data_IF_866829170549
#
_entry.id   IF_866829170549
#
_cell.length_a   1.000
_cell.length_b   1.000
_cell.length_c   1.000
_cell.angle_alpha   90.00
_cell.angle_beta   90.00
_cell.angle_gamma   90.00
#
_symmetry.space_group_name_H-M   'P 1'
#
loop_
_entity.id
_entity.type
_entity.pdbx_description
1 polymer ?
#
# COMPACT_ATOMS: atom_id res chain seq x y z
N UNK A 1 65.15 3.95 -31.30
CA UNK A 1 64.19 2.52 -31.60
C UNK A 1 63.26 1.78 -30.83
N UNK A 2 62.50 1.62 -31.02
CA UNK A 2 61.89 0.29 -30.15
C UNK A 2 60.91 0.90 -28.93
N UNK A 3 59.61 2.16 -29.07
CA UNK A 3 58.64 1.87 -28.71
C UNK A 3 57.34 2.44 -28.94
N UNK A 4 57.18 2.10 -30.08
CA UNK A 4 55.78 2.47 -31.13
C UNK A 4 54.93 1.33 -31.72
N UNK A 5 54.64 0.30 -30.66
CA UNK A 5 54.05 -0.57 -31.36
C UNK A 5 53.21 -1.22 -29.83
N UNK A 6 53.14 -0.46 -28.75
CA UNK A 6 52.57 -0.89 -27.91
C UNK A 6 50.89 0.01 -27.91
N UNK A 7 50.68 1.19 -28.48
CA UNK A 7 49.29 1.78 -28.21
C UNK A 7 48.16 1.34 -29.15
N UNK A 8 48.84 0.02 -30.43
CA UNK A 8 47.49 -0.13 -30.98
C UNK A 8 46.50 -1.42 -30.45
N UNK A 9 47.16 -2.13 -29.63
CA UNK A 9 46.52 -3.57 -29.19
C UNK A 9 45.05 -3.35 -27.56
N UNK A 10 45.51 -1.80 -27.09
CA UNK A 10 44.49 -1.51 -26.04
C UNK A 10 42.94 -0.93 -26.28
N UNK A 11 43.30 -0.83 -28.29
CA UNK A 11 41.77 -0.39 -28.52
C UNK A 11 40.94 -1.60 -28.65
N UNK A 12 40.88 -2.66 -29.02
CA UNK A 12 40.59 -4.08 -29.16
C UNK A 12 39.96 -4.77 -28.08
N UNK A 13 40.54 -3.94 -27.16
CA UNK A 13 39.75 -4.76 -25.41
C UNK A 13 38.19 -3.77 -24.93
N UNK A 14 38.19 -3.23 -25.48
CA UNK A 14 36.87 -2.23 -25.13
C UNK A 14 35.52 -2.76 -25.98
N UNK A 15 35.38 -3.63 -26.87
CA UNK A 15 34.39 -4.59 -27.24
C UNK A 15 34.05 -5.47 -26.94
N UNK A 16 34.84 -6.27 -26.20
CA UNK A 16 34.36 -7.65 -25.83
C UNK A 16 33.88 -7.67 -23.81
N UNK A 17 34.16 -6.65 -23.15
CA UNK A 17 34.11 -6.38 -22.07
C UNK A 17 32.65 -5.40 -21.55
N UNK A 18 31.46 -6.26 -22.29
CA UNK A 18 30.38 -5.46 -22.00
C UNK A 18 29.88 -7.02 -21.21
N UNK A 19 30.44 -6.73 -19.78
CA UNK A 19 30.02 -7.95 -18.64
C UNK A 19 28.57 -7.67 -18.08
N UNK A 20 27.57 -8.45 -18.46
CA UNK A 20 26.20 -8.13 -17.79
C UNK A 20 26.28 -7.74 -16.22
N UNK A 21 26.51 -6.58 -15.88
CA UNK A 21 26.65 -6.23 -14.62
C UNK A 21 25.09 -6.35 -14.38
N UNK A 22 24.42 -7.05 -14.86
CA UNK A 22 22.93 -7.26 -14.38
C UNK A 22 23.26 -8.49 -13.10
N UNK A 23 23.57 -7.94 -11.59
CA UNK A 23 23.84 -8.75 -10.43
C UNK A 23 22.52 -9.49 -10.12
N UNK A 24 22.46 -10.78 -10.37
CA UNK A 24 21.68 -11.58 -9.59
C UNK A 24 21.18 -11.38 -8.29
N UNK A 25 21.21 -10.56 -7.76
CA UNK A 25 20.91 -9.89 -6.25
C UNK A 25 19.38 -10.61 -6.19
N UNK A 26 18.64 -10.99 -6.78
CA UNK A 26 17.42 -11.97 -7.02
C UNK A 26 17.44 -13.05 -6.19
N UNK A 27 18.40 -13.72 -5.85
CA UNK A 27 18.79 -14.56 -4.77
C UNK A 27 18.63 -14.39 -3.29
N UNK A 28 18.82 -13.42 -2.58
CA UNK A 28 18.62 -13.15 -1.23
C UNK A 28 17.41 -12.70 -0.81
N UNK A 29 16.10 -12.95 -1.84
CA UNK A 29 14.76 -13.35 -1.00
C UNK A 29 15.12 -14.65 -0.11
N UNK A 30 14.95 -14.82 0.94
CA UNK A 30 15.10 -15.83 1.61
C UNK A 30 13.65 -16.10 1.11
N UNK A 31 13.15 -17.23 0.78
CA UNK A 31 11.61 -17.77 0.47
C UNK A 31 11.60 -18.45 1.82
N UNK A 32 11.31 -17.11 2.67
CA UNK A 32 10.23 -18.03 3.99
C UNK A 32 9.41 -18.50 3.43
N UNK A 33 8.84 -20.68 3.67
CA UNK A 33 8.16 -21.40 3.10
C UNK A 33 6.94 -19.93 3.13
N UNK A 34 6.08 -20.61 2.44
CA UNK A 34 4.38 -19.78 2.50
C UNK A 34 3.79 -20.47 3.45
N UNK A 35 4.40 -20.78 5.10
CA UNK A 35 3.78 -21.43 6.06
C UNK A 35 2.31 -20.60 5.71
N UNK A 36 0.93 -21.40 5.27
CA UNK A 36 0.07 -20.62 5.38
C UNK A 36 -0.28 -19.60 6.68
N UNK A 37 -0.36 -18.29 6.33
CA UNK A 37 -0.50 -17.52 7.03
C UNK A 37 -2.04 -17.53 7.38
N UNK A 38 -2.62 -18.86 8.45
CA UNK A 38 -3.95 -18.41 8.43
C UNK A 38 -3.55 -17.37 9.41
N UNK A 39 -4.41 -16.25 9.17
CA UNK A 39 -4.49 -15.52 9.65
C UNK A 39 -5.44 -15.40 10.85
N UNK A 40 -5.11 -16.23 12.08
CA UNK A 40 -5.91 -16.26 12.88
C UNK A 40 -6.53 -15.03 14.12
N UNK A 41 -6.17 -14.31 13.66
CA UNK A 41 -6.64 -12.92 13.91
C UNK A 41 -8.09 -12.58 13.48
N UNK A 42 -8.92 -12.18 14.89
CA UNK A 42 -9.82 -12.09 15.04
C UNK A 42 -10.77 -10.99 13.70
N UNK A 43 -11.39 -10.76 12.96
CA UNK A 43 -11.72 -10.13 12.11
C UNK A 43 -12.74 -8.71 12.61
N UNK A 44 -11.93 -7.48 13.10
CA UNK A 44 -12.72 -6.39 14.05
C UNK A 44 -13.89 -5.84 13.97
N UNK A 45 -14.50 -5.62 14.39
CA UNK A 45 -15.77 -5.58 14.69
C UNK A 45 -16.29 -3.88 15.18
N UNK A 46 -16.98 -3.13 15.03
CA UNK A 46 -17.09 -1.46 15.45
C UNK A 46 -18.49 -1.14 16.08
N UNK A 47 -17.99 -1.32 17.51
CA UNK A 47 -19.76 -0.70 17.49
C UNK A 47 -20.03 0.75 17.16
N UNK A 48 -21.24 0.54 16.56
CA UNK A 48 -21.22 1.80 15.34
C UNK A 48 -21.87 3.35 16.77
N UNK A 49 -22.21 2.68 17.46
CA UNK A 49 -22.53 3.87 19.33
C UNK A 49 -20.94 4.71 19.26
N UNK A 50 -19.86 3.74 19.36
CA UNK A 50 -19.03 4.39 18.99
C UNK A 50 -18.25 5.25 18.19
N UNK A 51 -18.76 5.16 17.23
CA UNK A 51 -18.18 5.78 15.95
C UNK A 51 -17.70 7.35 16.12
N UNK A 52 -18.40 8.25 16.89
CA UNK A 52 -18.11 9.83 17.44
C UNK A 52 -16.34 9.70 17.99
N UNK A 53 -15.82 8.28 18.79
CA UNK A 53 -14.75 8.35 19.82
C UNK A 53 -13.92 7.70 18.48
N UNK A 54 -13.99 6.82 17.77
CA UNK A 54 -13.41 5.89 16.59
C UNK A 54 -12.89 6.94 15.71
N UNK A 55 -13.60 8.03 14.90
CA UNK A 55 -13.50 8.93 14.18
C UNK A 55 -12.53 9.75 14.97
N UNK A 56 -12.73 10.51 15.80
CA UNK A 56 -11.67 11.38 16.90
C UNK A 56 -10.49 10.95 16.96
N UNK A 57 -10.26 9.17 16.97
CA UNK A 57 -9.57 8.51 16.95
C UNK A 57 -8.49 8.08 16.11
N UNK A 58 -9.33 8.17 14.81
CA UNK A 58 -8.59 7.83 13.31
C UNK A 58 -8.35 8.82 12.73
N UNK A 59 -8.94 10.62 13.16
CA UNK A 59 -8.33 11.67 12.75
C UNK A 59 -6.65 12.04 13.24
N UNK A 60 -6.65 11.32 14.66
CA UNK A 60 -5.14 11.73 15.50
C UNK A 60 -4.49 10.78 14.89
N UNK A 61 -4.73 9.19 14.11
CA UNK A 61 -3.84 8.08 13.86
C UNK A 61 -3.73 7.99 12.70
N UNK A 62 -4.16 9.33 11.32
CA UNK A 62 -4.07 9.36 10.30
C UNK A 62 -3.94 10.63 9.90
N UNK A 63 -3.64 11.55 10.93
CA UNK A 63 -3.31 13.24 11.17
C UNK A 63 -4.07 13.70 9.87
N UNK A 64 -5.24 13.32 9.78
CA UNK A 64 -6.27 14.09 8.68
C UNK A 64 -6.60 15.73 9.29
N UNK A 65 -7.12 15.98 8.01
CA UNK A 65 -7.41 17.86 8.55
C UNK A 65 -8.38 18.00 7.27
N UNK A 66 -9.49 18.77 7.88
CA UNK A 66 -10.75 19.06 7.21
C UNK A 66 -10.84 20.60 7.18
N UNK A 67 -10.99 21.04 5.77
CA UNK A 67 -10.89 22.57 5.06
C UNK A 67 -11.95 23.34 6.27
N UNK A 68 -13.02 22.58 6.78
CA UNK A 68 -14.73 23.54 7.43
C UNK A 68 -15.43 22.12 8.19
N UNK A 69 -15.64 22.81 8.74
CA UNK A 69 -17.48 22.19 9.09
C UNK A 69 -18.29 21.08 8.39
N UNK A 70 -18.49 21.81 7.48
CA UNK A 70 -19.37 21.12 6.43
C UNK A 70 -18.36 19.84 5.74
N UNK A 71 -17.12 19.51 5.13
CA UNK A 71 -16.52 19.15 5.15
C UNK A 71 -15.69 17.70 6.06
N UNK A 72 -15.85 18.33 7.28
CA UNK A 72 -15.56 17.58 8.55
C UNK A 72 -16.90 17.03 8.83
N UNK A 73 -18.12 17.16 8.76
CA UNK A 73 -19.38 16.24 8.28
C UNK A 73 -19.63 15.98 7.58
N UNK A 74 -19.17 16.07 6.24
CA UNK A 74 -19.36 14.97 5.32
C UNK A 74 -18.24 13.97 5.54
N UNK A 75 -16.90 13.83 5.76
CA UNK A 75 -16.12 12.39 5.92
C UNK A 75 -16.44 11.90 7.07
N UNK A 76 -17.02 12.66 8.23
CA UNK A 76 -18.04 11.67 9.33
C UNK A 76 -18.66 10.67 8.99
N UNK A 77 -19.31 11.11 8.13
CA UNK A 77 -20.98 10.45 7.87
C UNK A 77 -20.09 9.60 6.57
N UNK A 78 -19.50 9.55 5.66
CA UNK A 78 -18.47 8.52 5.21
C UNK A 78 -17.36 7.86 5.89
N UNK A 79 -17.61 7.86 6.72
CA UNK A 79 -16.45 7.17 7.75
C UNK A 79 -17.54 5.95 8.56
N UNK A 80 -18.99 6.75 9.17
CA UNK A 80 -19.50 5.79 9.79
C UNK A 80 -20.68 4.53 8.72
N UNK A 81 -20.72 5.32 7.34
CA UNK A 81 -21.17 4.26 6.48
C UNK A 81 -19.78 3.43 6.34
N UNK A 82 -19.00 3.70 6.13
CA UNK A 82 -17.41 2.91 5.45
C UNK A 82 -17.49 1.98 6.86
N UNK A 83 -17.34 2.13 7.93
CA UNK A 83 -17.93 1.40 9.61
C UNK A 83 -18.71 0.31 9.32
N UNK A 84 -19.88 0.67 8.96
CA UNK A 84 -20.86 -0.41 8.44
C UNK A 84 -20.47 -1.62 7.39
N UNK A 85 -20.17 -0.99 6.64
CA UNK A 85 -19.56 -1.96 5.39
C UNK A 85 -18.59 -2.77 5.85
N UNK A 86 -17.37 -2.36 7.20
CA UNK A 86 -16.16 -2.88 7.61
C UNK A 86 -16.92 -4.38 8.25
N UNK A 87 -18.20 -3.50 8.97
CA UNK A 87 -18.97 -4.87 10.17
C UNK A 87 -19.57 -6.00 9.30
N UNK A 88 -19.86 -5.57 7.80
CA UNK A 88 -20.76 -6.44 6.97
C UNK A 88 -19.64 -7.53 6.60
N UNK A 89 -18.75 -6.88 5.99
CA UNK A 89 -17.83 -7.65 5.54
C UNK A 89 -17.07 -8.37 6.27
N UNK A 90 -16.97 -8.46 7.43
CA UNK A 90 -15.52 -8.97 8.53
C UNK A 90 -16.92 -9.92 9.25
N UNK A 91 -18.13 -10.01 9.12
CA UNK A 91 -19.62 -10.52 10.11
C UNK A 91 -19.96 -11.81 9.16
N UNK A 92 -19.31 -11.80 7.24
CA UNK A 92 -19.14 -12.45 6.37
C UNK A 92 -18.21 -13.87 6.57
N UNK A 93 -18.94 -14.92 6.80
CA UNK A 93 -18.27 -16.32 7.04
C UNK A 93 -17.35 -16.57 5.63
N UNK A 94 -17.71 -16.29 4.91
CA UNK A 94 -17.66 -17.01 3.18
C UNK A 94 -16.33 -15.93 2.53
N UNK A 95 -16.76 -14.63 3.32
CA UNK A 95 -15.56 -13.60 2.41
C UNK A 95 -14.10 -14.22 3.27
N UNK A 96 -13.32 -14.16 1.86
CA UNK A 96 -11.73 -14.55 2.20
C UNK A 96 -10.72 -13.41 2.52
N UNK A 97 -11.48 -12.23 2.51
CA UNK A 97 -10.30 -10.66 3.20
C UNK A 97 -11.83 -10.59 4.49
N UNK A 98 -10.48 -9.70 4.81
CA UNK A 98 -11.02 -8.76 6.41
C UNK A 98 -10.76 -7.07 5.85
N UNK A 99 -11.69 -6.70 6.44
CA UNK A 99 -11.52 -5.13 6.12
C UNK A 99 -11.44 -4.01 7.45
N UNK A 100 -10.34 -3.12 8.01
CA UNK A 100 -10.16 -2.38 8.90
C UNK A 100 -9.93 -1.32 8.77
N UNK A 101 -10.37 -0.53 9.70
CA UNK A 101 -10.01 1.17 9.48
C UNK A 101 -8.72 1.36 9.37
N UNK A 102 -8.59 2.22 7.91
CA UNK A 102 -7.22 2.68 7.44
C UNK A 102 -7.02 3.97 7.12
N UNK A 103 -6.52 4.57 6.68
CA UNK A 103 -6.29 5.85 5.80
C UNK A 103 -6.92 6.36 4.95
N UNK A 104 -7.90 5.02 4.40
CA UNK A 104 -8.93 5.87 3.24
C UNK A 104 -10.55 5.82 4.10
N UNK A 105 -10.58 5.34 5.20
CA UNK A 105 -12.35 5.19 6.12
C UNK A 105 -13.11 6.23 5.43
N UNK A 106 -12.59 7.42 5.78
CA UNK A 106 -13.16 8.61 5.46
C UNK A 106 -13.66 8.83 3.72
N UNK A 107 -13.08 8.19 2.96
CA UNK A 107 -13.20 8.44 1.46
C UNK A 107 -14.59 7.96 1.18
N UNK A 108 -15.25 8.37 0.10
CA UNK A 108 -16.19 8.45 -0.92
C UNK A 108 -15.52 7.56 -2.15
N UNK A 109 -16.77 6.66 -2.68
CA UNK A 109 -16.07 6.16 -3.96
C UNK A 109 -15.48 7.29 -4.92
N UNK A 110 -16.11 8.36 -5.00
CA UNK A 110 -15.68 9.24 -6.05
C UNK A 110 -14.04 9.63 -5.25
N UNK A 111 -14.07 9.67 -4.52
CA UNK A 111 -12.72 10.53 -4.04
C UNK A 111 -11.78 9.20 -4.15
N UNK A 112 -11.87 7.71 -3.64
CA UNK A 112 -11.15 6.83 -4.01
C UNK A 112 -10.66 6.56 -5.39
N UNK A 113 -12.00 6.92 -6.09
CA UNK A 113 -11.46 6.51 -8.05
C UNK A 113 -10.73 7.77 -8.43
N UNK A 114 -10.99 8.92 -7.71
CA UNK A 114 -10.09 9.91 -8.38
C UNK A 114 -8.43 9.93 -7.45
N UNK A 115 -7.96 9.12 -6.59
CA UNK A 115 -7.03 8.58 -6.06
C UNK A 115 -5.97 7.52 -6.45
N UNK A 116 -7.17 7.22 -7.41
CA UNK A 116 -6.91 5.74 -7.77
C UNK A 116 -6.19 5.92 -9.96
N UNK A 117 -6.53 7.58 -10.18
CA UNK A 117 -6.32 7.67 -11.33
C UNK A 117 -7.19 7.32 -12.54
N UNK A 118 -8.28 6.27 -11.79
CA UNK A 118 -9.72 5.60 -12.50
C UNK A 118 -11.18 6.49 -13.12
N UNK A 119 -10.78 7.87 -12.95
CA UNK A 119 -12.06 8.43 -13.44
C UNK A 119 -12.10 9.13 -14.84
N UNK A 120 -12.23 8.09 -16.14
CA UNK A 120 -12.90 8.65 -17.00
C UNK A 120 -14.20 9.26 -16.92
#
# INVERSE_FOLDING_TARGET
>A
MKYFVLVTLIALIHWTNCENDYSDDAASYGYDPIEDRIDDTPKPTYMLSEAPSLFAKYIKDFNKKYKDEEDFQKHYYTFFENLKEINRINSDKESTFTSDINMFTDYSEEERRSLLGVGF
#
